data_IF_903281938559
#
_entry.id   IF_903281938559
#
_cell.length_a   1.000
_cell.length_b   1.000
_cell.length_c   1.000
_cell.angle_alpha   90.00
_cell.angle_beta   90.00
_cell.angle_gamma   90.00
#
_symmetry.space_group_name_H-M   'P 1'
#
loop_
_entity.id
_entity.type
_entity.pdbx_description
1 polymer ?
#
# COMPACT_ATOMS: atom_id res chain seq x y z
N UNK A 1 -27.42 6.77 29.37
CA UNK A 1 -27.32 7.13 27.72
C UNK A 1 -28.92 7.21 27.29
N UNK A 2 -29.77 8.25 27.14
CA UNK A 2 -31.03 8.75 26.68
C UNK A 2 -30.71 8.93 25.19
N UNK A 3 -30.58 7.85 24.34
CA UNK A 3 -29.98 8.23 22.81
C UNK A 3 -31.90 7.11 22.26
N UNK A 4 -32.99 7.25 22.03
CA UNK A 4 -33.41 6.87 21.25
C UNK A 4 -35.17 7.56 20.64
N UNK A 5 -34.57 8.81 20.64
CA UNK A 5 -35.68 10.14 20.15
C UNK A 5 -35.35 9.75 18.80
N UNK A 6 -36.46 9.75 17.79
CA UNK A 6 -36.21 9.73 16.09
C UNK A 6 -35.84 11.25 15.87
N UNK A 7 -34.44 11.43 15.66
CA UNK A 7 -33.63 12.62 15.59
C UNK A 7 -34.33 12.87 14.07
N UNK A 8 -35.12 14.31 13.98
CA UNK A 8 -35.76 14.74 12.72
C UNK A 8 -34.68 14.84 11.71
N UNK A 9 -34.92 14.23 10.31
CA UNK A 9 -33.93 14.41 9.29
C UNK A 9 -32.93 15.81 9.39
N UNK A 10 -33.00 16.84 9.61
CA UNK A 10 -31.98 17.91 9.71
C UNK A 10 -30.77 17.78 10.61
N UNK A 11 -31.08 17.16 11.82
CA UNK A 11 -30.22 16.40 12.84
C UNK A 11 -29.13 15.47 12.23
N UNK A 12 -29.55 14.28 11.22
CA UNK A 12 -28.69 13.64 10.82
C UNK A 12 -28.15 14.90 9.78
N UNK A 13 -28.47 15.18 9.37
CA UNK A 13 -27.44 15.88 8.36
C UNK A 13 -26.91 16.67 9.11
N UNK A 14 -26.70 17.88 10.02
CA UNK A 14 -26.10 18.36 10.76
C UNK A 14 -24.41 17.47 11.23
N UNK A 15 -25.02 15.80 12.07
CA UNK A 15 -24.35 15.12 11.72
C UNK A 15 -23.43 14.57 10.99
N UNK A 16 -24.07 14.54 9.54
CA UNK A 16 -22.94 14.14 8.55
C UNK A 16 -22.17 15.23 7.77
N UNK A 17 -22.76 16.47 8.02
CA UNK A 17 -21.81 18.24 7.91
C UNK A 17 -20.87 17.86 8.85
N UNK A 18 -20.91 17.73 9.98
CA UNK A 18 -19.83 17.59 11.12
C UNK A 18 -18.61 16.82 10.62
N UNK A 19 -19.12 15.50 10.08
CA UNK A 19 -18.16 14.35 9.79
C UNK A 19 -17.28 14.72 8.60
N UNK A 20 -18.01 15.25 7.54
CA UNK A 20 -17.24 15.90 6.41
C UNK A 20 -16.42 16.97 6.68
N UNK A 21 -16.91 18.25 7.34
CA UNK A 21 -15.61 18.56 8.01
C UNK A 21 -14.66 18.56 8.49
N UNK A 22 -14.66 17.27 9.35
CA UNK A 22 -13.20 16.38 10.19
C UNK A 22 -13.02 16.10 9.51
N UNK A 23 -13.23 15.41 8.12
CA UNK A 23 -12.63 14.87 7.24
C UNK A 23 -11.70 15.51 6.55
N UNK A 24 -12.53 16.89 6.11
CA UNK A 24 -11.85 17.89 5.71
C UNK A 24 -10.22 18.24 6.27
N UNK A 25 -10.89 18.86 7.63
CA UNK A 25 -9.94 19.29 8.85
C UNK A 25 -8.73 18.13 8.72
N UNK A 26 -9.04 16.89 8.76
CA UNK A 26 -7.95 16.14 8.84
C UNK A 26 -6.73 15.68 7.44
N UNK A 27 -7.39 16.32 6.67
CA UNK A 27 -7.09 16.05 5.02
C UNK A 27 -6.05 17.74 5.01
N UNK A 28 -6.53 18.70 5.68
CA UNK A 28 -5.81 19.75 5.50
C UNK A 28 -4.23 19.76 6.62
N UNK A 29 -4.66 19.15 8.04
CA UNK A 29 -3.64 18.84 8.61
C UNK A 29 -2.31 17.67 7.99
N UNK A 30 -2.73 16.64 7.51
CA UNK A 30 -2.20 15.33 6.72
C UNK A 30 -1.29 16.31 5.68
N UNK A 31 -1.87 17.21 4.60
CA UNK A 31 -1.13 17.70 3.71
C UNK A 31 0.15 18.57 4.75
N UNK A 32 -0.51 19.46 5.67
CA UNK A 32 0.62 19.89 6.52
C UNK A 32 2.13 19.65 6.97
N UNK A 33 1.76 18.01 7.66
CA UNK A 33 2.43 17.43 7.64
C UNK A 33 3.51 16.80 6.89
N UNK A 34 3.11 16.80 6.10
CA UNK A 34 3.74 16.37 4.79
C UNK A 34 4.53 17.05 4.31
N UNK A 35 4.59 18.79 3.98
CA UNK A 35 5.29 19.69 4.25
C UNK A 35 6.50 20.19 5.11
N UNK A 36 5.67 19.83 6.89
CA UNK A 36 6.73 19.80 7.53
C UNK A 36 8.01 18.57 7.41
N UNK A 37 7.40 17.59 7.09
CA UNK A 37 8.01 16.14 7.40
C UNK A 37 9.19 16.05 6.10
N UNK A 38 9.12 17.16 4.61
CA UNK A 38 9.54 17.04 3.97
C UNK A 38 10.96 17.65 3.89
N UNK A 39 10.49 19.03 4.71
CA UNK A 39 11.93 19.72 5.46
C UNK A 39 12.43 19.19 6.04
N UNK A 40 12.17 18.54 6.90
CA UNK A 40 12.81 17.32 8.47
C UNK A 40 13.72 16.47 7.82
N UNK A 41 13.95 15.73 6.46
CA UNK A 41 14.53 15.30 5.72
C UNK A 41 15.75 15.84 5.40
N UNK A 42 15.63 17.17 5.55
CA UNK A 42 17.25 17.69 4.98
C UNK A 42 17.96 18.37 6.25
N UNK A 43 17.28 18.43 7.45
CA UNK A 43 17.82 18.72 8.72
C UNK A 43 19.26 17.58 9.25
N UNK A 44 19.18 16.66 8.89
CA UNK A 44 20.67 15.84 9.06
C UNK A 44 21.29 16.00 8.02
N UNK A 45 22.95 16.51 8.55
CA UNK A 45 23.61 16.55 7.32
C UNK A 45 23.82 17.14 6.88
N UNK A 46 22.76 17.80 6.05
CA UNK A 46 22.49 18.58 4.54
C UNK A 46 21.59 17.82 3.82
N UNK A 47 21.59 16.40 3.62
CA UNK A 47 21.00 15.89 3.18
C UNK A 47 21.14 14.69 3.21
N UNK A 48 20.76 13.12 1.73
CA UNK A 48 21.31 11.91 1.80
C UNK A 48 22.57 11.79 1.74
N UNK A 49 23.91 11.37 2.19
CA UNK A 49 25.26 10.76 1.73
C UNK A 49 24.99 10.39 0.23
N UNK A 50 25.99 11.47 -0.37
CA UNK A 50 26.38 11.05 -2.04
C UNK A 50 27.23 10.04 -1.94
N UNK A 51 26.99 8.56 -3.20
CA UNK A 51 27.92 7.94 -3.68
C UNK A 51 28.99 8.39 -3.98
N UNK A 52 28.78 9.48 -4.92
CA UNK A 52 29.92 10.37 -5.66
C UNK A 52 31.12 10.42 -4.92
N UNK A 53 30.47 11.29 -3.68
CA UNK A 53 32.00 12.21 -2.83
C UNK A 53 32.57 10.92 -2.21
N UNK A 54 31.73 9.72 -1.49
CA UNK A 54 32.02 8.56 -0.79
C UNK A 54 33.25 7.86 -2.04
N UNK A 55 33.42 7.76 -3.37
CA UNK A 55 34.12 7.43 -4.14
C UNK A 55 35.39 8.07 -4.78
N UNK A 56 34.86 9.37 -4.45
CA UNK A 56 35.84 10.45 -4.51
C UNK A 56 36.97 10.01 -3.59
N UNK A 57 36.02 10.25 -2.14
CA UNK A 57 37.44 9.58 -1.06
C UNK A 57 38.05 8.01 -1.06
N UNK A 58 37.31 7.29 -1.60
CA UNK A 58 38.05 6.00 -1.86
C UNK A 58 39.13 6.22 -2.98
N UNK A 59 39.12 7.00 -3.82
CA UNK A 59 40.06 7.21 -4.85
C UNK A 59 40.26 6.57 -5.75
N UNK A 60 39.09 6.43 -6.48
CA UNK A 60 38.06 6.13 -7.54
C UNK A 60 38.78 6.47 -8.77
N UNK A 61 38.89 7.89 -8.66
CA UNK A 61 39.51 8.81 -9.81
C UNK A 61 41.42 8.09 -10.56
N UNK A 62 42.01 8.24 -9.33
CA UNK A 62 43.53 7.89 -10.64
C UNK A 62 43.26 6.27 -10.97
N UNK A 63 42.19 5.38 -10.28
CA UNK A 63 42.18 3.96 -11.18
C UNK A 63 41.53 4.32 -12.61
N UNK A 64 40.22 5.53 -12.31
CA UNK A 64 39.78 5.93 -14.29
C UNK A 64 41.10 6.40 -15.06
N UNK A 65 41.47 7.24 -14.34
CA UNK A 65 43.06 7.79 -15.26
C UNK A 65 43.81 6.61 -15.48
N UNK A 66 44.25 5.59 -14.57
CA UNK A 66 45.28 4.21 -15.62
C UNK A 66 44.30 3.64 -16.46
N UNK A 67 42.85 3.70 -15.84
CA UNK A 67 41.81 2.64 -17.56
C UNK A 67 42.31 3.60 -18.34
N UNK A 68 41.69 4.60 -18.26
CA UNK A 68 41.89 5.53 -19.91
C UNK A 68 43.30 5.24 -20.73
N UNK A 69 44.55 5.56 -19.78
CA UNK A 69 45.74 5.56 -20.42
C UNK A 69 45.94 3.77 -20.88
N UNK A 70 45.79 2.82 -20.12
CA UNK A 70 45.66 1.58 -20.69
C UNK A 70 44.71 1.53 -21.92
N UNK A 71 43.65 2.19 -21.89
CA UNK A 71 42.83 1.55 -23.29
C UNK A 71 43.47 2.32 -24.48
N UNK A 72 44.00 3.63 -24.13
CA UNK A 72 45.01 4.35 -25.03
C UNK A 72 46.31 3.82 -25.65
N UNK A 73 47.07 3.24 -24.57
CA UNK A 73 47.91 2.04 -25.04
C UNK A 73 47.27 0.84 -25.86
N UNK A 74 46.49 -0.15 -25.75
CA UNK A 74 45.95 -0.56 -26.18
C UNK A 74 45.30 -0.35 -27.48
N UNK A 75 44.75 0.72 -27.69
CA UNK A 75 44.50 1.24 -29.35
C UNK A 75 45.77 1.37 -30.13
N UNK A 76 46.81 2.18 -29.83
CA UNK A 76 48.17 2.38 -30.14
C UNK A 76 48.66 1.37 -30.54
N UNK A 77 49.00 0.16 -30.09
CA UNK A 77 49.15 -1.34 -29.86
C UNK A 77 48.08 -1.93 -31.60
N UNK A 78 46.91 -1.88 -31.03
CA UNK A 78 45.57 -2.07 -32.29
C UNK A 78 46.23 -1.92 -33.61
N UNK A 79 46.12 -0.53 -33.69
CA UNK A 79 46.89 0.44 -34.79
C UNK A 79 48.24 0.07 -35.22
N UNK A 80 49.34 -0.73 -34.55
CA UNK A 80 50.31 -1.14 -34.71
C UNK A 80 50.07 -2.71 -35.16
N UNK A 81 49.65 -3.56 -35.13
CA UNK A 81 49.19 -4.71 -35.70
C UNK A 81 48.63 -5.03 -36.79
N UNK A 82 47.61 -3.94 -36.70
CA UNK A 82 47.15 -4.06 -38.26
C UNK A 82 47.95 -3.06 -39.30
N UNK A 83 48.84 -2.31 -38.99
CA UNK A 83 49.98 -2.02 -39.71
C UNK A 83 51.04 -3.30 -40.57
N UNK A 84 51.24 -4.07 -39.39
CA UNK A 84 52.07 -5.08 -39.58
C UNK A 84 51.12 -6.01 -40.39
N UNK A 85 50.12 -6.38 -39.83
CA UNK A 85 49.07 -7.23 -41.04
C UNK A 85 49.16 -6.87 -42.30
N UNK A 86 48.82 -5.57 -42.52
CA UNK A 86 48.68 -5.11 -43.99
C UNK A 86 50.32 -5.15 -44.89
N UNK A 87 51.26 -4.79 -43.99
CA UNK A 87 52.60 -4.92 -44.87
C UNK A 87 52.87 -6.65 -44.58
N UNK A 88 52.13 -7.80 -44.00
CA UNK A 88 52.89 -9.06 -44.63
C UNK A 88 51.74 -9.53 -45.70
N UNK A 89 50.29 -8.98 -45.87
CA UNK A 89 49.57 -9.44 -46.72
C UNK A 89 49.95 -8.75 -47.95
N UNK A 90 50.41 -7.47 -48.06
CA UNK A 90 51.11 -7.37 -49.33
C UNK A 90 52.15 -8.24 -49.61
N UNK A 91 53.24 -8.36 -48.47
CA UNK A 91 54.45 -9.33 -49.23
C UNK A 91 53.32 -11.24 -49.46
N UNK A 92 52.74 -11.19 -49.10
CA UNK A 92 52.07 -12.37 -49.44
C UNK A 92 51.13 -12.50 -50.73
N UNK A 93 50.67 -11.39 -51.22
CA UNK A 93 50.48 -10.83 -52.53
C UNK A 93 51.16 -10.95 -53.66
N UNK A 94 52.57 -10.31 -53.10
CA UNK A 94 54.00 -10.12 -54.04
C UNK A 94 54.58 -11.37 -54.58
N UNK A 95 54.79 -12.44 -53.15
CA UNK A 95 54.70 -13.83 -53.28
C UNK A 95 54.22 -14.57 -54.40
N UNK A 96 53.11 -14.52 -53.85
CA UNK A 96 51.98 -14.95 -55.09
C UNK A 96 51.65 -14.58 -56.04
N UNK A 97 52.09 -13.40 -56.37
CA UNK A 97 52.10 -12.62 -58.14
C UNK A 97 53.52 -13.27 -58.41
N UNK A 98 54.60 -13.33 -58.01
CA UNK A 98 56.28 -13.55 -58.51
C UNK A 98 56.08 -15.48 -58.82
N UNK A 99 55.18 -16.36 -57.75
CA UNK A 99 55.24 -17.80 -57.88
C UNK A 99 54.36 -18.00 -58.94
N UNK A 100 52.91 -17.18 -59.42
CA UNK A 100 52.85 -17.29 -60.32
C UNK A 100 53.14 -16.89 -61.95
N UNK A 101 53.31 -16.25 -61.91
CA UNK A 101 54.49 -15.29 -63.08
C UNK A 101 55.68 -16.67 -63.12
N UNK A 102 56.42 -17.14 -62.86
CA UNK A 102 57.06 -18.36 -62.70
C UNK A 102 56.77 -19.56 -62.86
N UNK A 103 55.66 -20.06 -62.52
CA UNK A 103 54.71 -21.22 -63.01
C UNK A 103 54.29 -21.13 -64.20
N UNK A 104 53.85 -19.57 -64.81
CA UNK A 104 53.34 -19.46 -66.21
C UNK A 104 54.96 -19.27 -67.31
N UNK A 105 55.92 -18.59 -66.49
CA UNK A 105 57.31 -18.73 -67.47
C UNK A 105 57.14 -20.19 -67.58
N UNK A 106 57.61 -21.22 -66.71
CA UNK A 106 57.98 -22.49 -67.03
C UNK A 106 57.09 -23.32 -68.06
N UNK A 107 55.85 -22.96 -67.37
CA UNK A 107 54.51 -23.31 -68.43
C UNK A 107 54.88 -23.40 -70.27
N UNK A 108 55.12 -21.76 -70.25
CA UNK A 108 55.39 -21.37 -72.15
C UNK A 108 56.49 -21.78 -72.30
N UNK A 109 57.83 -22.70 -71.70
CA UNK A 109 59.04 -23.26 -72.33
C UNK A 109 59.08 -24.67 -71.81
N UNK A 110 58.23 -25.63 -71.66
CA UNK A 110 58.59 -26.63 -71.17
C UNK A 110 59.61 -27.45 -72.46
N UNK A 111 59.66 -27.30 -73.62
CA UNK A 111 59.71 -27.48 -74.36
C UNK A 111 61.05 -27.49 -75.39
N UNK A 112 62.26 -26.63 -74.53
CA UNK A 112 62.97 -26.86 -74.81
C UNK A 112 64.27 -27.25 -73.53
N UNK A 113 65.37 -27.91 -73.88
CA UNK A 113 66.42 -28.20 -72.59
C UNK A 113 67.59 -27.57 -72.79
N UNK A 114 67.60 -26.01 -72.50
CA UNK A 114 69.33 -25.69 -72.38
C UNK A 114 69.53 -25.52 -70.92
N UNK A 115 70.76 -25.89 -70.83
CA UNK A 115 71.48 -25.11 -69.65
C UNK A 115 71.87 -24.04 -68.85
N UNK A 116 70.97 -22.80 -69.64
CA UNK A 116 71.31 -21.05 -69.57
C UNK A 116 70.19 -21.41 -68.66
N UNK A 117 68.81 -22.27 -68.82
CA UNK A 117 67.74 -22.35 -68.38
C UNK A 117 67.87 -22.61 -66.69
N UNK A 118 68.84 -23.51 -66.05
CA UNK A 118 69.08 -23.87 -64.74
C UNK A 118 69.49 -22.83 -63.98
N UNK A 119 69.89 -21.36 -64.59
CA UNK A 119 70.25 -20.73 -63.68
C UNK A 119 69.65 -19.76 -63.07
N UNK A 120 68.80 -19.40 -64.35
CA UNK A 120 67.44 -18.71 -64.25
C UNK A 120 66.48 -19.16 -63.40
N UNK A 121 66.52 -20.35 -63.35
CA UNK A 121 65.26 -20.39 -62.22
C UNK A 121 65.71 -20.90 -60.82
N UNK A 122 67.13 -21.26 -60.91
CA UNK A 122 67.84 -20.93 -59.61
C UNK A 122 67.70 -19.84 -58.75
N UNK A 123 67.99 -18.89 -59.81
CA UNK A 123 67.68 -17.05 -59.26
C UNK A 123 66.43 -16.52 -58.89
N UNK A 124 65.33 -16.60 -59.27
CA UNK A 124 63.75 -16.89 -59.12
C UNK A 124 63.68 -17.66 -58.11
N UNK A 125 63.89 -18.55 -57.87
CA UNK A 125 63.79 -19.81 -56.84
C UNK A 125 64.32 -18.69 -55.76
N UNK A 126 65.53 -18.61 -55.67
CA UNK A 126 66.03 -17.77 -54.47
C UNK A 126 65.53 -16.38 -53.95
N UNK A 127 64.92 -16.16 -55.27
CA UNK A 127 64.07 -14.45 -54.99
C UNK A 127 62.94 -14.77 -54.62
N UNK A 128 61.99 -16.10 -54.73
CA UNK A 128 60.94 -16.70 -53.79
C UNK A 128 61.42 -16.79 -52.43
N UNK A 129 62.28 -17.54 -51.98
CA UNK A 129 62.88 -17.73 -50.88
C UNK A 129 63.06 -16.30 -50.06
N UNK A 130 63.83 -15.14 -50.31
CA UNK A 130 63.66 -14.17 -49.85
C UNK A 130 62.57 -13.31 -49.54
N UNK A 131 61.47 -13.55 -50.30
CA UNK A 131 60.38 -13.50 -49.92
C UNK A 131 59.04 -14.28 -48.59
N UNK A 132 59.56 -15.29 -48.92
CA UNK A 132 59.30 -16.38 -48.08
C UNK A 132 59.79 -16.08 -46.61
N UNK A 133 61.56 -15.84 -46.14
CA UNK A 133 62.35 -15.30 -45.19
C UNK A 133 61.76 -14.32 -44.88
N UNK A 134 61.37 -13.04 -45.69
CA UNK A 134 60.74 -11.43 -45.41
C UNK A 134 59.29 -12.30 -44.46
N UNK A 135 58.04 -12.82 -45.33
CA UNK A 135 57.06 -13.32 -44.72
C UNK A 135 56.99 -13.25 -43.62
N UNK A 136 57.85 -14.79 -43.02
CA UNK A 136 58.15 -15.16 -41.93
C UNK A 136 58.97 -14.43 -40.78
N UNK A 137 59.86 -13.13 -41.04
CA UNK A 137 60.34 -12.26 -40.16
C UNK A 137 58.57 -11.41 -39.42
N UNK A 138 58.07 -10.89 -40.53
CA UNK A 138 56.96 -10.43 -40.41
C UNK A 138 55.58 -10.50 -39.37
N UNK A 139 55.67 -12.20 -39.74
CA UNK A 139 54.62 -13.04 -38.90
C UNK A 139 55.32 -13.05 -37.13
N UNK A 140 56.91 -13.60 -37.10
CA UNK A 140 57.07 -13.02 -35.74
C UNK A 140 57.20 -11.93 -35.28
N UNK A 141 56.97 -10.49 -35.93
CA UNK A 141 56.82 -9.36 -35.79
C UNK A 141 55.08 -9.24 -34.82
N UNK A 142 54.34 -9.75 -35.90
CA UNK A 142 52.84 -9.55 -35.29
C UNK A 142 52.45 -10.71 -34.41
N UNK A 143 53.14 -11.57 -34.25
CA UNK A 143 52.90 -12.80 -33.18
C UNK A 143 53.40 -11.95 -31.54
N UNK A 144 54.70 -11.34 -31.81
CA UNK A 144 55.36 -10.61 -30.69
C UNK A 144 54.24 -9.63 -30.08
N UNK A 145 53.96 -8.54 -30.97
CA UNK A 145 52.74 -7.65 -31.12
C UNK A 145 51.60 -7.69 -30.31
N UNK A 146 51.16 -9.33 -30.67
CA UNK A 146 49.86 -10.28 -30.34
C UNK A 146 50.17 -10.26 -28.82
N UNK A 147 51.35 -10.95 -28.26
CA UNK A 147 51.80 -11.31 -26.88
C UNK A 147 51.44 -10.05 -26.04
N UNK A 148 52.20 -8.65 -26.56
CA UNK A 148 51.98 -7.77 -26.00
C UNK A 148 50.24 -7.28 -25.88
N UNK A 149 49.51 -7.35 -26.55
CA UNK A 149 47.92 -7.00 -26.49
C UNK A 149 47.25 -7.85 -25.44
N UNK A 150 47.85 -9.11 -25.10
CA UNK A 150 47.29 -10.36 -24.20
C UNK A 150 48.40 -9.80 -22.60
N UNK A 151 49.37 -9.28 -23.07
CA UNK A 151 49.63 -8.88 -21.22
C UNK A 151 49.07 -7.49 -21.04
N UNK A 152 48.68 -6.26 -21.97
CA UNK A 152 47.87 -5.31 -21.61
C UNK A 152 46.42 -5.94 -21.04
N UNK A 153 45.73 -6.78 -22.10
CA UNK A 153 44.71 -7.02 -21.60
C UNK A 153 44.89 -8.10 -20.15
N UNK A 154 45.56 -8.86 -19.37
CA UNK A 154 45.60 -9.09 -18.05
C UNK A 154 46.37 -7.78 -17.38
N UNK A 155 46.58 -6.46 -17.93
CA UNK A 155 46.90 -5.73 -16.86
C UNK A 155 45.17 -4.64 -17.01
N UNK A 156 44.10 -4.94 -17.57
CA UNK A 156 42.87 -4.28 -17.86
C UNK A 156 42.29 -4.95 -17.17
N UNK A 157 41.66 -6.58 -16.81
CA UNK A 157 41.13 -7.40 -16.11
C UNK A 157 41.96 -7.27 -14.77
N UNK A 158 43.22 -7.53 -13.88
CA UNK A 158 43.82 -6.50 -12.64
C UNK A 158 43.31 -5.53 -12.31
N UNK A 159 43.35 -4.57 -13.24
CA UNK A 159 42.83 -3.11 -13.15
C UNK A 159 41.22 -2.81 -12.70
N UNK A 160 40.45 -3.90 -13.50
CA UNK A 160 39.15 -3.98 -13.20
C UNK A 160 38.96 -4.20 -11.88
N UNK A 161 39.60 -5.75 -11.50
CA UNK A 161 39.20 -6.41 -10.40
C UNK A 161 39.66 -5.53 -8.97
N UNK A 162 40.43 -4.60 -8.90
CA UNK A 162 40.77 -3.34 -8.36
C UNK A 162 39.91 -2.34 -7.93
N UNK A 163 39.46 -1.79 -9.37
CA UNK A 163 38.01 -0.82 -9.36
C UNK A 163 36.75 -1.56 -8.79
N UNK A 164 36.68 -2.79 -9.23
CA UNK A 164 35.61 -2.94 -8.54
C UNK A 164 35.58 -3.32 -7.11
N UNK A 165 36.75 -3.61 -6.60
CA UNK A 165 37.25 -3.98 -5.18
C UNK A 165 36.73 -2.67 -4.31
N UNK A 166 37.28 -1.49 -5.12
CA UNK A 166 37.25 -0.25 -4.28
C UNK A 166 35.79 0.41 -4.12
N UNK A 167 34.74 0.17 -5.49
CA UNK A 167 33.82 0.41 -5.88
C UNK A 167 32.94 -0.14 -4.99
N UNK A 168 33.13 -1.86 -4.57
CA UNK A 168 32.44 -2.58 -3.86
C UNK A 168 32.40 -1.60 -2.05
N UNK A 169 33.83 -1.39 -1.30
CA UNK A 169 34.00 -1.22 -0.55
C UNK A 169 33.49 0.39 0.18
N UNK A 170 33.20 1.18 -1.50
CA UNK A 170 32.76 2.68 -0.93
C UNK A 170 31.19 2.76 -1.15
N UNK A 171 30.73 1.34 -1.46
CA UNK A 171 29.43 0.97 -1.90
C UNK A 171 28.76 0.50 -0.50
N UNK A 172 29.29 -0.26 0.05
CA UNK A 172 29.11 -1.38 1.24
C UNK A 172 29.21 0.19 2.41
N UNK A 173 30.17 0.94 2.55
CA UNK A 173 30.42 2.44 3.65
C UNK A 173 28.93 3.23 2.96
N UNK A 174 28.81 3.34 1.55
CA UNK A 174 27.27 3.89 1.14
C UNK A 174 26.03 3.29 1.88
N UNK A 175 25.83 2.10 1.74
CA UNK A 175 24.69 1.54 2.39
C UNK A 175 24.69 1.96 3.74
N UNK A 176 26.12 1.42 4.84
CA UNK A 176 25.88 1.87 6.00
C UNK A 176 25.59 3.14 6.05
N UNK A 177 25.81 4.25 5.58
CA UNK A 177 25.77 5.35 6.55
C UNK A 177 24.47 5.66 5.97
N UNK A 178 23.89 5.24 4.55
CA UNK A 178 22.25 5.90 4.26
C UNK A 178 21.87 5.28 5.45
N UNK A 179 21.52 3.46 5.70
CA UNK A 179 21.04 3.05 6.77
C UNK A 179 21.14 4.04 8.03
N UNK A 180 22.04 4.73 8.53
CA UNK A 180 22.23 5.52 9.65
C UNK A 180 21.36 6.67 9.44
N UNK A 181 21.49 7.49 8.38
CA UNK A 181 20.90 8.54 7.86
C UNK A 181 19.33 8.23 8.15
N UNK A 182 18.94 6.95 7.50
CA UNK A 182 17.59 6.55 7.25
C UNK A 182 17.02 6.42 8.68
N UNK A 183 17.84 6.07 9.73
CA UNK A 183 17.62 5.69 11.43
C UNK A 183 17.11 7.21 12.11
N UNK A 184 18.52 8.20 11.32
CA UNK A 184 18.33 8.99 11.91
C UNK A 184 16.93 10.45 11.98
N UNK A 185 16.45 9.98 10.26
CA UNK A 185 15.25 10.87 9.60
C UNK A 185 13.75 10.03 10.03
N UNK A 186 14.25 8.42 10.66
CA UNK A 186 13.18 8.32 11.05
C UNK A 186 13.01 8.21 12.73
N UNK A 187 13.78 7.94 13.45
CA UNK A 187 14.18 8.70 14.79
C UNK A 187 13.03 10.53 15.39
N UNK A 188 13.81 11.24 14.34
CA UNK A 188 13.35 12.69 14.61
C UNK A 188 11.77 12.50 13.98
N UNK A 189 11.59 11.93 13.22
CA UNK A 189 9.74 11.62 12.34
C UNK A 189 9.26 11.21 14.05
N UNK A 190 9.77 10.16 14.16
CA UNK A 190 9.11 9.53 15.23
C UNK A 190 8.91 10.45 16.51
N UNK A 191 10.49 11.09 16.99
CA UNK A 191 10.28 11.96 17.83
C UNK A 191 8.87 13.32 17.55
N UNK A 192 8.51 13.91 16.53
CA UNK A 192 7.30 14.25 16.42
C UNK A 192 5.91 13.80 16.26
N UNK A 193 5.90 12.90 15.62
CA UNK A 193 4.36 11.84 15.60
C UNK A 193 4.18 11.20 16.91
N UNK A 194 4.77 10.59 17.58
CA UNK A 194 4.88 10.33 19.06
C UNK A 194 4.34 10.89 19.73
N UNK A 195 4.78 12.38 20.12
CA UNK A 195 3.84 13.03 21.05
C UNK A 195 2.33 13.29 20.35
N UNK A 196 2.09 14.07 19.04
CA UNK A 196 1.26 14.29 18.72
C UNK A 196 -0.03 13.20 18.68
N UNK A 197 0.30 11.69 18.74
CA UNK A 197 -0.38 10.26 18.81
C UNK A 197 -1.03 10.46 20.02
N UNK A 198 0.04 10.74 21.27
CA UNK A 198 -0.17 11.00 22.63
C UNK A 198 -1.28 11.67 22.46
N UNK A 199 -1.07 12.84 22.08
CA UNK A 199 -2.22 13.99 22.56
C UNK A 199 -3.81 13.76 21.71
N UNK A 200 -3.49 13.30 20.30
CA UNK A 200 -4.94 12.54 19.95
C UNK A 200 -5.09 11.69 20.98
N UNK A 201 -4.85 10.77 21.44
CA UNK A 201 -5.42 9.97 22.44
C UNK A 201 -6.15 10.37 23.63
N UNK A 202 -5.34 11.19 23.96
CA UNK A 202 -5.36 12.23 25.22
C UNK A 202 -6.67 12.60 25.09
N UNK A 203 -6.45 13.66 24.09
CA UNK A 203 -7.92 14.06 23.55
C UNK A 203 -8.84 13.38 23.47
N UNK A 204 -9.39 11.76 22.78
CA UNK A 204 -10.25 11.37 22.43
C UNK A 204 -10.63 10.71 23.76
N UNK A 205 -9.87 10.07 24.73
CA UNK A 205 -9.82 10.07 26.09
C UNK A 205 -11.04 11.03 26.98
N UNK A 206 -10.29 12.22 26.91
CA UNK A 206 -10.94 13.43 27.27
C UNK A 206 -12.46 14.11 27.03
N UNK A 207 -12.32 14.56 25.59
CA UNK A 207 -13.59 15.31 25.25
C UNK A 207 -13.96 14.21 23.90
N UNK A 208 -14.03 13.27 24.08
CA UNK A 208 -15.09 12.37 23.10
C UNK A 208 -16.62 12.67 23.02
N UNK A 209 -17.37 13.30 24.63
CA UNK A 209 -18.72 13.94 24.65
C UNK A 209 -18.40 15.38 24.70
N UNK A 210 -17.57 15.87 23.96
CA UNK A 210 -18.04 17.63 23.85
C UNK A 210 -18.57 17.98 22.97
N UNK A 211 -18.87 19.22 22.55
CA UNK A 211 -19.85 19.98 21.62
C UNK A 211 -19.19 20.10 20.32
N UNK A 212 -17.89 19.98 20.53
CA UNK A 212 -17.06 19.74 19.40
C UNK A 212 -16.31 18.55 19.27
N UNK A 213 -16.89 17.66 19.53
CA UNK A 213 -16.40 16.14 18.97
C UNK A 213 -15.54 15.75 17.63
N UNK A 214 -16.55 16.50 17.15
CA UNK A 214 -15.97 16.51 15.24
C UNK A 214 -14.49 16.64 15.36
N UNK A 215 -13.91 17.52 15.82
CA UNK A 215 -12.35 17.88 15.63
C UNK A 215 -11.67 17.07 16.59
N UNK A 216 -12.13 16.37 17.50
CA UNK A 216 -11.14 15.72 18.24
C UNK A 216 -11.20 14.18 16.78
N UNK A 217 -12.33 13.98 17.08
CA UNK A 217 -11.95 12.62 15.89
C UNK A 217 -11.39 12.79 14.76
N UNK A 218 -11.68 14.12 13.82
CA UNK A 218 -10.80 14.71 12.85
C UNK A 218 -9.25 14.36 13.04
N UNK A 219 -8.74 15.07 14.55
CA UNK A 219 -7.26 15.18 14.90
C UNK A 219 -7.32 13.77 15.08
N UNK A 220 -7.71 12.67 15.87
CA UNK A 220 -7.55 11.38 15.85
C UNK A 220 -6.90 10.93 14.65
N UNK A 221 -8.30 11.13 13.61
CA UNK A 221 -8.17 10.29 12.73
C UNK A 221 -6.47 10.68 11.95
N UNK A 222 -6.28 12.47 11.78
CA UNK A 222 -4.85 12.75 11.09
C UNK A 222 -4.25 11.88 11.98
N UNK A 223 -3.71 12.09 13.26
CA UNK A 223 -2.95 11.18 14.07
C UNK A 223 -2.49 9.96 13.98
N UNK A 224 -4.03 9.56 13.63
CA UNK A 224 -3.25 7.59 12.97
C UNK A 224 -3.17 7.73 11.66
N UNK A 225 -3.51 8.73 10.74
CA UNK A 225 -3.22 8.60 9.33
C UNK A 225 -1.54 9.01 9.03
N UNK A 226 -1.13 10.18 9.80
CA UNK A 226 0.33 10.35 10.11
C UNK A 226 1.32 8.88 10.45
N UNK A 227 0.64 8.25 11.45
CA UNK A 227 1.38 7.34 11.97
C UNK A 227 1.49 6.28 11.02
N UNK A 228 0.13 5.50 10.17
CA UNK A 228 0.08 4.56 9.27
C UNK A 228 0.77 5.19 7.74
N UNK A 229 1.03 6.48 7.59
CA UNK A 229 1.13 6.58 6.05
C UNK A 229 2.69 7.60 6.37
N UNK A 230 3.14 8.69 7.01
CA UNK A 230 3.91 8.77 7.09
C UNK A 230 5.11 8.40 8.04
N UNK A 231 4.93 8.21 9.05
CA UNK A 231 6.05 7.68 9.71
C UNK A 231 6.45 5.94 9.21
N UNK A 232 5.59 4.88 8.76
CA UNK A 232 5.78 3.58 8.43
C UNK A 232 6.41 3.11 7.22
N UNK A 233 6.45 4.39 5.91
CA UNK A 233 6.72 3.98 4.70
C UNK A 233 8.41 4.06 4.72
N UNK A 234 9.46 4.10 5.73
CA UNK A 234 10.50 4.74 6.17
C UNK A 234 11.26 3.86 7.56
N UNK A 235 10.74 2.65 7.55
CA UNK A 235 11.13 1.74 8.79
C UNK A 235 11.98 0.91 7.95
N UNK A 236 13.06 0.49 8.15
CA UNK A 236 14.04 0.02 7.26
C UNK A 236 13.89 -1.81 7.84
N UNK A 237 12.99 -2.51 6.62
CA UNK A 237 13.10 -4.21 6.38
C UNK A 237 11.90 -4.59 7.25
N UNK A 238 10.93 -3.25 8.25
CA UNK A 238 10.27 -4.00 9.03
C UNK A 238 8.60 -3.03 9.54
N UNK A 239 8.75 -2.03 8.77
CA UNK A 239 7.71 -1.23 8.23
C UNK A 239 6.27 -1.55 7.86
N UNK A 240 6.39 -3.21 6.74
CA UNK A 240 4.77 -3.19 6.96
C UNK A 240 4.80 -4.29 7.81
N UNK A 241 5.55 -4.99 8.32
CA UNK A 241 5.06 -5.44 9.50
C UNK A 241 4.00 -5.10 10.50
N UNK A 242 4.84 -4.14 10.78
CA UNK A 242 4.24 -2.93 12.02
C UNK A 242 3.11 -2.50 12.12
N UNK A 243 3.34 -1.70 10.71
CA UNK A 243 1.63 -1.52 10.29
C UNK A 243 0.62 -2.29 10.12
N UNK A 244 0.81 -3.53 9.34
CA UNK A 244 0.17 -4.72 9.48
C UNK A 244 -0.39 -5.51 11.26
N UNK A 245 0.83 -5.33 11.60
CA UNK A 245 -0.07 -5.64 12.92
C UNK A 245 -0.69 -4.81 14.10
N UNK A 246 -0.20 -3.13 14.02
CA UNK A 246 -0.81 -2.59 14.62
C UNK A 246 -2.33 -2.14 13.87
N UNK A 247 -2.52 -1.96 12.73
CA UNK A 247 -3.86 -2.48 12.17
C UNK A 247 -5.14 -3.58 12.42
N UNK A 248 -4.41 -4.46 12.27
CA UNK A 248 -4.65 -5.66 13.10
C UNK A 248 -5.08 -5.27 14.39
N UNK A 249 -4.53 -5.16 15.35
CA UNK A 249 -4.80 -4.88 16.91
C UNK A 249 -5.81 -4.07 16.55
N UNK A 250 -5.64 -3.11 15.45
CA UNK A 250 -7.36 -1.60 15.99
C UNK A 250 -8.61 -2.34 15.48
N UNK A 251 -8.24 -3.54 14.33
CA UNK A 251 -9.20 -3.53 13.58
C UNK A 251 -10.05 -4.90 14.73
N UNK A 252 -9.67 -5.10 15.19
CA UNK A 252 -10.04 -6.85 16.21
C UNK A 252 -10.39 -5.63 17.47
N UNK A 253 -9.64 -4.75 17.92
CA UNK A 253 -10.76 -4.07 18.71
C UNK A 253 -11.35 -3.49 18.74
N UNK A 254 -11.13 -2.51 17.70
CA UNK A 254 -12.97 -2.11 17.33
C UNK A 254 -14.03 -2.96 17.08
N UNK A 255 -13.87 -4.12 15.93
CA UNK A 255 -14.63 -5.30 16.19
C UNK A 255 -15.32 -5.42 17.41
N UNK A 256 -14.26 -5.79 18.70
CA UNK A 256 -14.64 -6.29 19.94
C UNK A 256 -15.97 -5.41 20.54
N UNK A 257 -15.11 -4.03 20.52
CA UNK A 257 -15.83 -2.73 21.15
C UNK A 257 -17.42 -2.82 19.83
N UNK A 258 -17.60 -2.44 18.46
CA UNK A 258 -18.64 -3.15 17.74
C UNK A 258 -19.89 -3.98 18.35
N UNK A 259 -19.12 -5.47 19.15
CA UNK A 259 -19.71 -6.54 18.98
C UNK A 259 -20.66 -6.02 20.54
N UNK A 260 -19.67 -5.83 21.50
CA UNK A 260 -20.08 -5.17 23.01
C UNK A 260 -20.93 -4.10 22.65
N UNK A 261 -20.97 -3.15 21.56
CA UNK A 261 -21.92 -1.98 21.84
C UNK A 261 -23.50 -2.68 21.52
N UNK A 262 -23.37 -3.69 20.14
CA UNK A 262 -24.91 -4.38 19.58
C UNK A 262 -25.76 -5.65 20.76
N UNK A 263 -23.97 -6.01 21.89
CA UNK A 263 -24.69 -6.76 22.97
C UNK A 263 -25.21 -6.36 24.03
N UNK A 264 -25.00 -4.88 23.96
CA UNK A 264 -25.73 -4.34 25.53
C UNK A 264 -26.84 -3.86 24.49
N UNK A 265 -26.84 -3.26 23.22
CA UNK A 265 -27.57 -2.58 22.77
C UNK A 265 -29.00 -3.90 22.65
N UNK A 266 -28.70 -4.94 22.11
CA UNK A 266 -29.87 -6.34 22.20
C UNK A 266 -30.62 -6.38 23.54
N UNK A 267 -29.69 -6.43 24.40
CA UNK A 267 -29.96 -6.54 26.19
C UNK A 267 -31.04 -5.72 26.37
N UNK A 268 -30.50 -4.08 26.13
CA UNK A 268 -32.14 -3.20 26.29
C UNK A 268 -32.95 -3.40 25.72
N UNK A 269 -32.90 -3.65 24.08
CA UNK A 269 -34.00 -4.27 23.91
C UNK A 269 -35.12 -5.81 23.94
N UNK A 270 -34.32 -6.46 24.25
CA UNK A 270 -35.07 -7.48 25.16
C UNK A 270 -35.83 -7.56 26.63
N UNK A 271 -34.94 -6.41 27.10
CA UNK A 271 -35.45 -6.32 28.33
C UNK A 271 -36.88 -5.05 28.05
N UNK A 272 -36.70 -4.38 27.37
CA UNK A 272 -38.40 -3.60 26.64
C UNK A 272 -39.27 -4.35 26.20
N UNK A 273 -38.81 -5.60 25.98
CA UNK A 273 -39.93 -6.38 25.69
C UNK A 273 -40.40 -7.48 26.64
N UNK A 274 -40.04 -7.61 27.19
CA UNK A 274 -40.18 -8.28 29.14
C UNK A 274 -41.58 -7.67 29.63
N UNK A 275 -40.97 -6.23 29.87
CA UNK A 275 -42.22 -5.13 30.73
C UNK A 275 -43.41 -5.22 30.20
N UNK A 276 -44.62 -5.22 31.00
CA UNK A 276 -45.92 -5.41 31.08
C UNK A 276 -46.36 -4.31 30.15
N UNK A 277 -47.67 -4.74 29.03
CA UNK A 277 -48.01 -4.32 27.88
C UNK A 277 -48.77 -2.67 28.20
N UNK A 278 -49.27 -2.36 29.77
CA UNK A 278 -49.52 -1.45 30.66
C UNK A 278 -48.74 0.04 30.50
N UNK A 279 -47.55 -0.05 30.90
CA UNK A 279 -46.41 0.36 30.68
C UNK A 279 -45.72 1.12 29.39
N UNK A 280 -45.58 -0.15 28.53
CA UNK A 280 -45.12 0.39 26.80
C UNK A 280 -45.97 1.18 26.33
N UNK A 281 -47.42 0.89 26.20
CA UNK A 281 -48.31 1.81 25.66
C UNK A 281 -47.93 3.46 26.46
N UNK A 282 -47.44 3.76 27.47
CA UNK A 282 -47.07 4.87 27.72
C UNK A 282 -45.91 5.42 27.66
N UNK A 283 -45.03 4.82 26.98
CA UNK A 283 -43.75 5.08 26.68
C UNK A 283 -43.47 5.18 25.12
N UNK A 284 -44.48 4.99 24.19
CA UNK A 284 -44.31 5.07 22.53
C UNK A 284 -44.60 6.40 22.46
N UNK A 285 -43.10 7.53 21.65
CA UNK A 285 -42.92 8.75 21.63
C UNK A 285 -44.29 8.56 20.10
N UNK A 286 -44.91 9.86 20.25
CA UNK A 286 -45.66 9.83 19.03
C UNK A 286 -44.59 9.98 17.65
N UNK A 287 -43.56 10.67 17.57
CA UNK A 287 -43.34 10.24 15.87
C UNK A 287 -42.59 9.44 16.15
N UNK A 288 -42.13 8.33 16.79
CA UNK A 288 -41.81 7.13 16.65
C UNK A 288 -43.73 6.44 16.15
N UNK A 289 -44.51 6.78 16.58
CA UNK A 289 -45.84 5.92 16.00
C UNK A 289 -46.22 6.37 14.44
N UNK A 290 -45.97 7.68 14.47
CA UNK A 290 -46.11 8.19 13.28
C UNK A 290 -45.23 7.61 11.89
N UNK A 291 -44.00 7.75 12.28
CA UNK A 291 -43.27 6.81 11.91
C UNK A 291 -43.61 5.21 11.18
N UNK A 292 -44.03 4.63 12.19
CA UNK A 292 -44.53 2.81 12.32
C UNK A 292 -45.75 3.03 11.66
N UNK A 293 -46.60 4.17 11.84
CA UNK A 293 -48.13 3.91 10.82
C UNK A 293 -47.57 3.96 9.16
N UNK A 294 -46.77 5.26 8.64
CA UNK A 294 -46.27 5.11 7.69
C UNK A 294 -45.50 3.61 7.18
N UNK A 295 -45.19 3.21 8.23
CA UNK A 295 -44.28 2.37 7.59
C UNK A 295 -44.86 0.30 7.42
N UNK A 296 -46.10 1.00 8.21
CA UNK A 296 -47.35 -0.65 8.16
C UNK A 296 -46.67 -1.47 9.65
N UNK A 297 -45.66 -0.99 10.15
CA UNK A 297 -44.90 -1.64 11.43
C UNK A 297 -45.56 -1.67 12.79
N UNK A 298 -45.16 -2.47 13.56
CA UNK A 298 -46.11 -1.93 14.99
C UNK A 298 -44.67 -1.01 15.38
N UNK A 299 -45.39 -0.23 16.40
CA UNK A 299 -44.17 0.45 17.04
C UNK A 299 -43.64 0.30 18.36
N UNK A 300 -43.99 -1.15 18.87
CA UNK A 300 -43.33 -1.18 19.61
C UNK A 300 -42.59 -3.06 19.47
N UNK A 301 -42.78 -3.51 18.43
CA UNK A 301 -41.97 -4.82 18.44
C UNK A 301 -41.61 -4.65 16.74
N UNK A 302 -41.90 -3.78 16.40
CA UNK A 302 -41.07 -3.30 14.62
C UNK A 302 -41.31 -4.52 13.56
N UNK A 303 -42.35 -4.88 13.62
CA UNK A 303 -42.84 -6.02 12.58
C UNK A 303 -44.17 -5.91 12.02
N UNK A 304 -44.18 -6.33 10.81
CA UNK A 304 -45.27 -5.58 10.23
C UNK A 304 -46.75 -6.09 10.75
N UNK A 305 -47.45 -5.68 10.53
CA UNK A 305 -49.22 -5.45 10.83
C UNK A 305 -49.99 -6.33 10.33
N UNK A 306 -49.69 -6.01 9.04
CA UNK A 306 -51.01 -5.98 8.07
C UNK A 306 -50.64 -7.18 7.35
N UNK A 307 -49.93 -8.74 7.90
CA UNK A 307 -49.42 -9.91 7.10
C UNK A 307 -50.83 -10.21 6.55
N UNK A 308 -52.18 -10.29 7.19
CA UNK A 308 -53.44 -10.69 6.93
C UNK A 308 -54.66 -9.85 6.15
N UNK A 309 -54.14 -8.63 5.92
CA UNK A 309 -55.23 -7.47 5.97
C UNK A 309 -55.17 -6.33 6.48
N UNK A 310 -55.55 -5.47 6.29
CA UNK A 310 -55.38 -4.26 6.81
C UNK A 310 -56.22 -3.89 8.41
N UNK A 311 -57.42 -4.90 8.24
CA UNK A 311 -58.40 -5.08 9.68
C UNK A 311 -57.85 -5.71 10.86
N UNK A 312 -56.63 -5.45 10.99
CA UNK A 312 -56.36 -6.22 12.10
C UNK A 312 -56.00 -5.18 13.40
N UNK A 313 -56.82 -4.79 14.00
CA UNK A 313 -56.86 -3.73 15.19
C UNK A 313 -55.89 -4.00 16.53
N UNK A 314 -55.18 -5.27 16.55
CA UNK A 314 -54.38 -5.77 17.79
C UNK A 314 -52.82 -6.20 17.19
N UNK A 315 -52.00 -6.06 17.14
CA UNK A 315 -50.65 -6.54 16.53
C UNK A 315 -50.53 -8.17 17.22
N UNK A 316 -50.65 -8.97 15.72
CA UNK A 316 -50.35 -10.55 15.85
C UNK A 316 -49.02 -11.37 17.04
N UNK A 317 -47.85 -10.17 17.37
CA UNK A 317 -46.66 -10.43 17.21
C UNK A 317 -46.15 -9.60 18.86
N UNK A 318 -47.25 -8.83 19.50
CA UNK A 318 -46.90 -8.65 20.75
C UNK A 318 -48.39 -8.01 21.50
N UNK A 319 -49.47 -8.39 20.53
CA UNK A 319 -50.62 -7.82 21.56
C UNK A 319 -51.22 -6.41 21.54
N UNK A 320 -50.29 -5.07 21.25
CA UNK A 320 -50.41 -3.75 21.33
C UNK A 320 -52.14 -3.59 20.78
N UNK A 321 -52.67 -2.47 21.10
CA UNK A 321 -53.83 -2.20 20.21
C UNK A 321 -53.01 -1.09 19.08
N UNK A 322 -53.59 -1.30 17.84
CA UNK A 322 -52.68 -0.35 17.05
C UNK A 322 -53.63 0.26 16.35
N UNK A 323 -55.14 -0.14 16.50
CA UNK A 323 -56.29 0.66 15.90
C UNK A 323 -57.58 0.41 17.25
N UNK A 324 -58.08 1.87 16.75
CA UNK A 324 -59.15 1.76 17.67
C UNK A 324 -60.48 2.48 16.88
N UNK A 325 -61.65 2.07 17.19
CA UNK A 325 -62.42 3.55 16.73
C UNK A 325 -62.89 4.51 17.50
N UNK A 326 -63.53 5.19 16.75
CA UNK A 326 -64.41 6.81 17.27
C UNK A 326 -65.52 7.16 17.02
N UNK A 327 -65.94 7.81 18.13
CA UNK A 327 -67.48 7.81 18.21
C UNK A 327 -67.80 8.28 16.72
N UNK A 328 -67.08 8.98 15.67
CA UNK A 328 -67.82 9.09 14.77
C UNK A 328 -67.77 8.08 13.49
N UNK A 329 -67.26 6.87 13.64
CA UNK A 329 -67.58 5.97 12.88
C UNK A 329 -66.08 4.98 12.45
N UNK A 330 -65.09 6.17 12.34
CA UNK A 330 -63.73 6.14 11.63
C UNK A 330 -63.11 4.90 12.79
N UNK A 331 -62.02 4.24 12.04
CA UNK A 331 -60.97 3.54 12.53
C UNK A 331 -59.69 4.02 12.85
N UNK A 332 -59.27 4.93 13.64
CA UNK A 332 -58.27 5.30 14.25
C UNK A 332 -57.03 4.64 14.46
N UNK A 333 -55.68 5.09 14.46
CA UNK A 333 -54.71 4.52 15.16
C UNK A 333 -54.89 5.05 16.23
N UNK A 334 -54.55 4.12 17.50
CA UNK A 334 -54.41 4.35 18.65
C UNK A 334 -53.54 5.39 19.53
N UNK A 335 -52.31 5.95 18.97
CA UNK A 335 -51.47 6.79 19.12
C UNK A 335 -51.55 7.98 18.65
N UNK A 336 -52.80 8.51 17.89
CA UNK A 336 -52.66 9.42 17.18
C UNK A 336 -53.60 10.70 18.55
N UNK A 337 -53.06 11.72 18.49
CA UNK A 337 -54.07 12.59 19.74
C UNK A 337 -55.42 12.97 19.14
N UNK A 338 -55.42 13.43 17.82
CA UNK A 338 -56.29 13.34 17.23
C UNK A 338 -57.10 12.19 16.12
N UNK A 339 -58.54 12.52 15.80
CA UNK A 339 -58.70 11.23 15.12
C UNK A 339 -58.59 12.15 13.67
N UNK A 340 -58.22 11.37 12.62
CA UNK A 340 -58.09 11.54 11.03
C UNK A 340 -59.32 12.18 10.83
N UNK A 341 -60.57 12.24 11.28
CA UNK A 341 -61.89 12.15 10.15
C UNK A 341 -62.53 13.55 10.69
N UNK A 342 -63.36 13.50 12.57
CA UNK A 342 -63.43 14.73 12.80
C UNK A 342 -62.69 15.45 13.64
N UNK A 343 -61.33 15.39 14.10
CA UNK A 343 -60.60 16.24 15.18
C UNK A 343 -60.78 15.69 16.85
N UNK A 344 -61.73 15.26 17.03
CA UNK A 344 -61.97 14.86 18.22
C UNK A 344 -60.99 14.42 18.87
N UNK A 345 -59.70 14.50 20.13
CA UNK A 345 -59.16 13.68 20.66
C UNK A 345 -59.39 12.58 21.20
N UNK A 346 -58.45 11.81 20.72
CA UNK A 346 -58.17 10.31 20.99
C UNK A 346 -57.99 9.98 22.44
N UNK A 347 -58.87 9.36 23.51
CA UNK A 347 -58.51 9.10 24.33
C UNK A 347 -57.04 8.65 24.89
N UNK A 348 -56.29 9.01 25.68
CA UNK A 348 -54.90 7.95 25.86
C UNK A 348 -55.21 6.09 25.84
N UNK A 349 -54.46 5.28 25.45
CA UNK A 349 -54.95 3.98 25.88
C UNK A 349 -54.69 3.95 27.48
N UNK A 350 -56.22 3.92 27.53
CA UNK A 350 -56.26 3.15 29.14
C UNK A 350 -56.36 1.98 29.31
N UNK A 351 -55.50 1.29 30.03
CA UNK A 351 -55.83 -0.20 31.01
C UNK A 351 -56.70 -0.92 30.66
N UNK A 352 -57.42 -1.95 29.89
CA UNK A 352 -58.64 -2.24 30.25
C UNK A 352 -58.68 -2.69 31.56
N UNK A 353 -60.02 -2.82 31.79
CA UNK A 353 -60.20 -3.23 33.51
C UNK A 353 -60.45 -4.69 33.83
N UNK A 354 -59.80 -4.89 34.62
CA UNK A 354 -59.68 -6.39 35.52
C UNK A 354 -61.05 -6.99 35.95
N UNK A 355 -61.34 -8.21 34.89
CA UNK A 355 -62.80 -8.55 34.73
C UNK A 355 -62.85 -9.66 36.04
N UNK A 356 -63.69 -8.92 37.12
CA UNK A 356 -64.10 -10.11 38.72
C UNK A 356 -65.25 -11.31 37.84
N UNK A 357 -64.24 -12.11 38.19
CA UNK A 357 -65.83 -12.85 37.76
C UNK A 357 -66.55 -13.68 38.92
N UNK A 358 -67.67 -13.12 39.44
CA UNK A 358 -68.68 -13.94 39.68
C UNK A 358 -69.32 -15.04 39.88
N UNK A 359 -69.26 -16.21 40.08
CA UNK A 359 -69.91 -17.58 39.85
C UNK A 359 -70.62 -17.69 41.76
N UNK A 360 -71.70 -17.81 41.63
CA UNK A 360 -72.78 -17.78 43.11
C UNK A 360 -72.59 -19.62 43.18
N UNK A 361 -72.55 -19.99 44.65
CA UNK A 361 -73.61 -21.56 44.97
C UNK A 361 -73.06 -23.01 44.93
N UNK A 362 -72.73 -23.84 45.29
CA UNK A 362 -73.44 -24.61 46.45
C UNK A 362 -73.30 -26.17 46.33
N UNK A 363 -73.70 -26.86 47.05
CA UNK A 363 -73.79 -27.45 48.11
C UNK A 363 -72.60 -28.60 48.83
N UNK A 364 -72.18 -28.13 50.03
CA UNK A 364 -72.41 -28.98 51.18
C UNK A 364 -72.56 -30.42 51.25
N UNK A 365 -71.91 -31.42 51.48
CA UNK A 365 -72.02 -32.42 52.67
C UNK A 365 -70.68 -32.48 53.52
N UNK A 366 -70.84 -33.10 54.96
CA UNK A 366 -70.73 -33.23 56.10
C UNK A 366 -69.83 -34.46 56.44
N UNK A 367 -68.67 -34.34 56.84
CA UNK A 367 -68.13 -35.24 57.67
C UNK A 367 -67.17 -34.77 58.91
N UNK A 368 -67.58 -34.28 59.73
CA UNK A 368 -66.86 -34.81 61.37
C UNK A 368 -65.36 -35.50 61.70
N UNK A 369 -64.21 -35.11 61.98
CA UNK A 369 -64.41 -34.99 63.62
C UNK A 369 -63.18 -34.53 64.04
N UNK A 370 -62.75 -33.59 65.31
CA UNK A 370 -62.00 -33.17 65.57
C UNK A 370 -61.89 -34.16 67.35
N UNK A 371 -61.23 -35.09 67.48
CA UNK A 371 -60.32 -34.94 68.87
C UNK A 371 -58.88 -35.57 68.89
#
# INVERSE_FOLDING_TARGET
MRQNQALSRPEKWVRLASWLVALVFAGFLSNLGELVIRDLFYVPDGGPPQLETLQQQAGVEPLRQRQQALQRQNDAQRAQLENLGATREQLERNYQTQRKGLANWLASRATSADPQQSAEVSRRTRELDALQAQILQWQQKEDRASDGLRALERNRQTLQEEIARVEGVAQDRYQQAYQRFELKVFLLRLAVILPLLLLAVWLFSRYRTHRYWFFVYGFGLFALFAFFVELLPYLPNFGGYVRLAVGIALTVFAGLCMIQAFQRYAEKKRAELQQSQSERARHVAYAQALGAYQKKTCPSCDHQYNIAGDDADYCVHCGLQLFRGCDCGARNFAFFPYCKKCGRPGAKPESAPMNQSTSESKPERANDEIQ
#
